data_IF_952774464490
#
_entry.id   IF_952774464490
#
_cell.length_a   1.000
_cell.length_b   1.000
_cell.length_c   1.000
_cell.angle_alpha   90.00
_cell.angle_beta   90.00
_cell.angle_gamma   90.00
#
_symmetry.space_group_name_H-M   'P 1'
#
loop_
_entity.id
_entity.type
_entity.pdbx_description
1 polymer ?
#
# COMPACT_ATOMS: atom_id res chain seq x y z
N UNK A 1 -5.79 0.64 -19.08
CA UNK A 1 -5.27 -0.72 -18.77
C UNK A 1 -4.97 -0.70 -17.01
N UNK A 2 -5.94 -1.07 -16.35
CA UNK A 2 -6.10 -1.10 -15.38
C UNK A 2 -4.87 -1.57 -14.19
N UNK A 3 -3.97 -0.48 -13.87
CA UNK A 3 -2.88 -0.97 -12.96
C UNK A 3 -3.04 -1.31 -11.51
N UNK A 4 -2.47 -2.37 -11.22
CA UNK A 4 -2.69 -3.05 -10.07
C UNK A 4 -1.93 -2.57 -9.11
N UNK A 5 -2.64 -1.39 -8.53
CA UNK A 5 -1.85 -0.54 -7.67
C UNK A 5 -1.61 -0.89 -6.04
N UNK A 6 -0.78 -2.21 -6.32
CA UNK A 6 -0.87 -2.83 -4.80
C UNK A 6 0.86 -2.31 -4.57
N UNK A 7 0.73 -1.22 -3.75
CA UNK A 7 2.48 -1.05 -3.47
C UNK A 7 3.20 -1.39 -1.95
N UNK A 8 4.01 -1.66 -2.40
CA UNK A 8 5.07 -2.36 -1.26
C UNK A 8 6.24 -1.64 -1.13
N UNK A 9 6.16 -1.44 -0.04
CA UNK A 9 7.68 -0.33 0.58
C UNK A 9 8.69 -1.27 1.05
N UNK A 10 8.67 -2.50 1.55
CA UNK A 10 9.81 -3.14 1.92
C UNK A 10 9.01 -4.26 2.33
N UNK A 11 10.40 -5.43 2.11
CA UNK A 11 9.93 -6.57 1.83
C UNK A 11 10.68 -7.17 2.60
N UNK A 12 10.84 -7.91 3.54
CA UNK A 12 11.54 -8.93 4.58
C UNK A 12 11.70 -9.86 4.24
N UNK A 13 12.70 -10.58 3.73
CA UNK A 13 12.66 -11.81 3.44
C UNK A 13 13.83 -12.30 4.19
N UNK A 14 13.65 -13.88 4.95
CA UNK A 14 14.72 -15.16 5.21
C UNK A 14 14.67 -15.72 4.59
N UNK A 15 16.39 -16.02 4.02
CA UNK A 15 16.72 -16.80 2.97
C UNK A 15 18.17 -17.02 3.58
N UNK A 16 18.76 -18.35 3.30
CA UNK A 16 20.20 -18.51 3.09
C UNK A 16 20.94 -18.92 2.22
N UNK A 17 20.17 -17.78 0.82
CA UNK A 17 21.20 -17.15 -0.11
C UNK A 17 22.34 -16.09 0.44
N UNK A 18 23.35 -16.13 -0.36
CA UNK A 18 24.82 -15.11 -0.08
C UNK A 18 24.46 -13.54 -0.58
N UNK A 19 24.62 -12.90 0.15
CA UNK A 19 24.88 -11.43 -0.08
C UNK A 19 24.69 -11.09 -1.73
N UNK A 20 25.94 -11.80 -2.09
CA UNK A 20 25.63 -11.28 -3.93
C UNK A 20 24.39 -11.69 -4.63
N UNK A 21 24.01 -12.64 -4.35
CA UNK A 21 22.55 -12.95 -4.57
C UNK A 21 21.38 -12.22 -4.62
N UNK A 22 21.58 -11.25 -3.54
CA UNK A 22 20.26 -10.51 -2.49
C UNK A 22 19.55 -9.60 -3.77
N UNK A 23 20.52 -9.05 -4.81
CA UNK A 23 19.88 -8.03 -5.63
C UNK A 23 19.14 -9.04 -6.75
N UNK A 24 19.20 -10.48 -6.96
CA UNK A 24 18.53 -11.09 -8.29
C UNK A 24 17.34 -11.46 -7.45
N UNK A 25 17.45 -11.80 -6.04
CA UNK A 25 16.53 -12.13 -5.33
C UNK A 25 15.47 -11.18 -4.98
N UNK A 26 15.72 -9.82 -4.77
CA UNK A 26 14.89 -8.56 -4.64
C UNK A 26 14.09 -8.36 -6.32
N UNK A 27 14.80 -8.90 -7.52
CA UNK A 27 13.98 -8.69 -8.58
C UNK A 27 13.26 -9.95 -9.12
N UNK A 28 13.44 -11.02 -8.83
CA UNK A 28 11.94 -12.09 -9.05
C UNK A 28 11.30 -12.00 -7.83
N UNK A 29 11.56 -11.63 -6.68
CA UNK A 29 10.34 -11.39 -5.69
C UNK A 29 9.57 -9.40 -6.17
N UNK A 30 10.38 -9.19 -6.71
CA UNK A 30 9.09 -7.46 -6.87
C UNK A 30 8.48 -8.28 -8.34
N UNK A 31 9.11 -9.37 -9.59
CA UNK A 31 7.96 -9.47 -10.31
C UNK A 31 7.23 -10.41 -9.75
N UNK A 32 7.58 -11.92 -8.62
CA UNK A 32 6.33 -12.67 -8.25
C UNK A 32 5.53 -11.93 -7.60
N UNK A 33 5.69 -10.85 -6.80
CA UNK A 33 4.83 -9.85 -6.13
C UNK A 33 3.66 -9.31 -7.06
N UNK A 34 4.17 -8.72 -7.83
CA UNK A 34 4.21 -8.04 -8.98
C UNK A 34 2.62 -8.53 -10.02
N UNK A 35 2.81 -10.11 -9.87
CA UNK A 35 1.80 -11.17 -10.56
C UNK A 35 0.68 -11.35 -9.87
N UNK A 36 0.69 -11.46 -8.79
CA UNK A 36 -0.45 -11.39 -7.20
C UNK A 36 -1.52 -10.56 -7.19
N UNK A 37 -2.56 -11.43 -7.43
CA UNK A 37 -3.68 -10.26 -7.28
C UNK A 37 -3.92 -10.52 -5.68
N UNK A 38 -3.50 -8.98 -4.90
CA UNK A 38 -3.44 -8.70 -3.89
C UNK A 38 -5.27 -7.91 -3.17
N UNK A 39 -5.66 -7.51 -3.97
CA UNK A 39 -7.11 -7.08 -3.83
C UNK A 39 -8.07 -7.91 -2.51
N UNK A 40 -8.28 -7.18 -1.53
CA UNK A 40 -9.21 -8.04 -0.60
C UNK A 40 -11.00 -8.18 -1.55
N UNK A 41 -11.74 -9.04 -1.49
CA UNK A 41 -12.57 -8.99 -2.05
C UNK A 41 -13.91 -7.80 -1.91
N UNK A 42 -13.82 -7.29 0.09
CA UNK A 42 -14.41 -6.61 0.51
C UNK A 42 -13.98 -4.97 0.05
N UNK A 43 -12.68 -4.56 -0.45
CA UNK A 43 -12.17 -3.58 -0.32
C UNK A 43 -13.10 -2.73 -2.02
N UNK A 44 -13.55 -1.66 -1.67
CA UNK A 44 -14.09 -0.56 -2.83
C UNK A 44 -13.00 -0.05 -3.67
N UNK A 45 -13.40 -0.46 -4.74
CA UNK A 45 -12.46 -0.14 -5.90
C UNK A 45 -12.16 0.94 -6.00
N UNK A 46 -12.06 2.11 -5.09
CA UNK A 46 -11.51 3.27 -5.22
C UNK A 46 -10.99 3.09 -4.25
N UNK A 47 -11.10 3.02 -3.02
CA UNK A 47 -10.58 2.95 -1.60
C UNK A 47 -9.14 2.41 -1.32
N UNK A 48 -8.49 3.05 -0.54
CA UNK A 48 -6.72 3.28 -0.49
C UNK A 48 -6.63 2.32 0.81
N UNK A 49 -5.89 1.00 0.98
CA UNK A 49 -5.96 0.49 2.34
C UNK A 49 -4.40 0.78 2.73
N UNK A 50 -3.90 1.16 3.51
CA UNK A 50 -2.13 1.53 4.09
C UNK A 50 -2.19 0.20 5.09
N UNK A 51 -1.20 -0.51 5.13
CA UNK A 51 -0.87 -1.81 6.14
C UNK A 51 0.25 -1.46 6.55
N UNK A 52 0.62 -1.49 7.75
CA UNK A 52 1.86 -0.80 8.08
C UNK A 52 2.71 -2.00 7.90
N UNK A 53 2.40 -3.66 8.33
CA UNK A 53 3.31 -4.86 8.04
C UNK A 53 2.04 -5.83 7.83
N UNK A 54 2.46 -6.49 7.01
CA UNK A 54 1.90 -7.86 7.02
C UNK A 54 2.81 -9.23 6.76
N UNK A 55 2.70 -9.86 7.84
CA UNK A 55 3.31 -11.09 8.07
C UNK A 55 3.05 -12.19 6.65
N UNK A 56 3.87 -12.84 6.52
CA UNK A 56 3.83 -14.34 5.02
C UNK A 56 2.49 -14.76 5.67
N UNK A 57 1.40 -15.09 5.21
CA UNK A 57 0.08 -15.57 5.63
C UNK A 57 0.28 -16.88 5.48
N UNK A 58 1.05 -17.45 4.35
CA UNK A 58 1.14 -19.11 3.90
C UNK A 58 2.91 -19.25 4.15
N UNK A 59 3.60 -19.15 5.31
CA UNK A 59 4.87 -19.48 5.09
C UNK A 59 5.30 -21.13 3.99
N UNK A 60 6.42 -20.30 3.04
CA UNK A 60 6.89 -21.56 2.00
C UNK A 60 5.68 -21.88 1.17
N UNK A 61 4.91 -21.20 0.83
CA UNK A 61 4.15 -20.91 -0.34
C UNK A 61 4.48 -20.08 -1.28
N UNK A 62 5.54 -19.17 -1.05
CA UNK A 62 6.28 -18.16 -1.46
C UNK A 62 7.71 -18.34 -1.97
N UNK A 63 8.07 -18.68 -2.96
CA UNK A 63 8.99 -19.52 -3.67
C UNK A 63 9.58 -18.42 -4.73
N UNK A 64 11.46 -18.01 -4.85
CA UNK A 64 12.06 -16.58 -6.02
C UNK A 64 11.49 -17.53 -7.07
N UNK A 65 11.99 -19.05 -7.39
CA UNK A 65 11.79 -19.91 -8.24
C UNK A 65 10.78 -19.65 -9.34
N UNK A 66 10.02 -19.61 -8.55
CA UNK A 66 8.52 -20.08 -9.36
C UNK A 66 7.51 -18.29 -10.07
N UNK A 67 7.16 -18.17 -11.10
CA UNK A 67 6.60 -17.38 -11.69
C UNK A 67 5.46 -16.91 -11.30
N UNK A 68 4.77 -17.67 -9.99
CA UNK A 68 3.73 -16.52 -9.84
C UNK A 68 3.16 -17.35 -8.20
N UNK A 69 2.97 -17.03 -7.73
CA UNK A 69 2.45 -17.41 -6.10
C UNK A 69 1.30 -18.31 -6.82
N UNK A 70 1.37 -19.28 -5.56
CA UNK A 70 0.63 -20.47 -5.50
C UNK A 70 -0.85 -19.75 -5.28
N UNK A 71 -1.78 -20.41 -5.62
CA UNK A 71 -2.88 -19.55 -5.75
C UNK A 71 -3.61 -19.96 -3.88
N UNK A 72 -3.63 -20.76 -3.32
CA UNK A 72 -3.28 -20.97 -1.85
C UNK A 72 -2.94 -20.17 -0.92
N UNK A 73 -1.83 -19.42 -1.88
CA UNK A 73 -0.93 -18.10 -1.08
C UNK A 73 -1.77 -16.65 -1.31
N UNK A 74 -2.24 -16.31 -2.49
CA UNK A 74 -2.53 -15.90 -2.67
C UNK A 74 -4.68 -15.25 -2.09
N UNK A 75 -4.76 -16.33 -2.13
CA UNK A 75 -6.36 -16.39 -0.93
C UNK A 75 -5.88 -16.27 0.16
N UNK A 76 -4.99 -16.70 0.45
CA UNK A 76 -4.70 -16.38 2.40
C UNK A 76 -4.11 -15.30 2.43
N UNK A 77 -3.57 -14.19 1.58
CA UNK A 77 -2.81 -13.16 1.06
C UNK A 77 -4.21 -12.14 1.37
N UNK A 78 -4.94 -12.39 0.43
CA UNK A 78 -6.42 -11.58 0.54
C UNK A 78 -7.06 -11.67 1.78
N UNK A 79 -7.23 -13.02 2.05
CA UNK A 79 -8.32 -12.73 3.52
C UNK A 79 -7.23 -12.24 4.70
N UNK A 80 -5.85 -12.08 4.46
CA UNK A 80 -5.21 -11.85 5.85
C UNK A 80 -5.64 -9.74 5.45
N UNK A 81 -5.51 -9.16 4.03
CA UNK A 81 -5.49 -7.94 3.67
C UNK A 81 -7.12 -7.68 4.11
N UNK A 82 -8.24 -8.67 4.14
CA UNK A 82 -9.56 -8.36 4.51
C UNK A 82 -9.68 -8.20 5.60
N UNK A 83 -9.16 -8.95 6.34
CA UNK A 83 -8.83 -8.95 7.91
C UNK A 83 -8.46 -7.72 8.21
N UNK A 84 -7.50 -6.96 7.62
CA UNK A 84 -6.95 -5.31 7.84
C UNK A 84 -7.93 -4.47 7.49
N UNK A 85 -8.32 -4.93 6.63
CA UNK A 85 -9.50 -3.64 6.47
C UNK A 85 -10.74 -3.79 6.99
N UNK A 86 -11.22 -4.66 7.59
CA UNK A 86 -11.88 -4.65 8.97
C UNK A 86 -11.73 -4.06 9.71
N UNK A 87 -10.69 -3.91 10.32
CA UNK A 87 -9.98 -3.55 11.32
C UNK A 87 -8.99 -2.05 11.09
N UNK A 88 -9.23 -1.58 10.17
CA UNK A 88 -8.94 -0.33 9.38
C UNK A 88 -9.03 0.83 10.12
N UNK A 89 -8.05 1.69 10.97
CA UNK A 89 -9.05 3.01 11.13
C UNK A 89 -9.25 3.83 9.59
N UNK A 90 -10.41 4.65 10.12
CA UNK A 90 -10.93 5.44 8.73
C UNK A 90 -10.75 6.99 9.72
N UNK A 91 -10.57 7.62 8.52
CA UNK A 91 -10.81 8.97 8.83
C UNK A 91 -12.12 9.65 9.14
N UNK A 92 -12.23 9.17 10.35
CA UNK A 92 -13.43 10.03 10.78
C UNK A 92 -13.20 11.47 11.19
N UNK A 93 -13.47 12.14 10.72
CA UNK A 93 -13.40 14.03 11.06
C UNK A 93 -11.71 14.51 10.87
N UNK A 94 -11.09 13.61 10.19
CA UNK A 94 -9.83 14.01 9.80
C UNK A 94 -8.49 14.02 11.00
N UNK A 95 -8.70 12.88 11.96
CA UNK A 95 -7.80 12.43 13.20
C UNK A 95 -7.25 11.16 12.90
N UNK A 96 -5.87 10.24 12.25
CA UNK A 96 -6.11 9.01 12.58
C UNK A 96 -4.77 9.16 13.90
N UNK A 97 -4.87 7.79 14.49
CA UNK A 97 -3.65 7.53 15.54
C UNK A 97 -2.49 7.18 14.61
N UNK A 98 -1.67 7.53 15.16
CA UNK A 98 -0.15 7.73 14.26
C UNK A 98 0.49 5.88 14.06
N UNK A 99 0.16 5.63 15.47
CA UNK A 99 0.25 4.10 15.78
C UNK A 99 -0.45 3.05 15.03
N UNK A 100 -1.82 3.92 14.11
CA UNK A 100 -2.70 2.69 13.17
C UNK A 100 -1.85 1.45 12.52
N UNK A 101 -2.33 0.12 12.87
CA UNK A 101 -1.83 -0.73 12.45
C UNK A 101 -1.75 -0.78 10.59
N UNK A 102 -3.61 -0.35 10.48
CA UNK A 102 -4.04 -0.11 9.03
C UNK A 102 -4.85 0.98 8.73
N UNK A 103 -4.87 1.69 7.99
CA UNK A 103 -5.28 2.91 7.30
C UNK A 103 -6.24 2.55 6.38
N UNK A 104 -7.72 3.16 6.46
CA UNK A 104 -8.15 2.76 5.02
C UNK A 104 -8.92 4.62 4.65
N UNK A 105 -8.82 4.83 3.60
CA UNK A 105 -9.06 5.95 2.98
C UNK A 105 -10.24 5.31 1.69
N UNK A 106 -11.48 5.98 1.85
CA UNK A 106 -12.67 5.60 1.03
C UNK A 106 -12.27 5.97 -0.30
N UNK A 107 -11.76 6.84 -1.02
CA UNK A 107 -10.58 7.24 -1.92
C UNK A 107 -9.54 7.69 -2.37
N UNK A 108 -8.65 7.94 -3.43
CA UNK A 108 -7.89 9.13 -3.66
C UNK A 108 -8.19 10.63 -3.14
N UNK A 109 -9.02 10.70 -3.38
CA UNK A 109 -9.54 12.03 -3.23
C UNK A 109 -9.43 12.43 -1.93
N UNK A 110 -9.95 11.29 -0.91
CA UNK A 110 -9.99 11.59 0.73
C UNK A 110 -8.37 11.30 1.26
N UNK A 111 -7.88 10.67 0.48
CA UNK A 111 -6.02 9.98 1.44
C UNK A 111 -5.61 11.44 0.79
N UNK A 112 -5.84 12.13 -0.09
CA UNK A 112 -5.30 13.71 -0.66
C UNK A 112 -5.47 14.60 -0.05
N UNK A 113 -7.11 14.77 0.74
CA UNK A 113 -7.31 15.94 1.25
C UNK A 113 -6.67 15.52 3.01
N UNK A 114 -6.57 14.27 3.28
CA UNK A 114 -6.07 13.78 4.79
C UNK A 114 -4.83 14.38 4.78
N UNK A 115 -3.74 14.02 3.48
CA UNK A 115 -2.38 14.50 3.08
C UNK A 115 -1.86 15.52 3.57
N UNK A 116 -3.08 16.49 2.96
CA UNK A 116 -2.95 18.45 2.69
C UNK A 116 -3.10 18.78 4.25
N UNK A 117 -4.12 18.36 5.16
CA UNK A 117 -4.40 18.69 6.56
C UNK A 117 -2.97 17.94 7.55
N UNK A 118 -2.84 16.82 7.36
CA UNK A 118 -1.46 16.93 8.19
C UNK A 118 -0.39 17.38 7.82
N UNK A 119 -0.07 17.57 6.13
CA UNK A 119 1.21 18.58 6.00
C UNK A 119 0.79 19.92 6.58
N UNK A 120 -0.45 21.02 6.64
CA UNK A 120 -0.73 21.63 6.75
C UNK A 120 -0.69 22.10 8.55
N UNK A 121 -1.19 20.39 9.35
CA UNK A 121 -0.70 20.58 11.00
C UNK A 121 0.82 20.08 11.52
N UNK A 122 1.87 20.12 10.33
CA UNK A 122 2.97 19.76 10.72
C UNK A 122 3.31 18.24 10.98
N UNK A 123 2.01 17.27 10.54
CA UNK A 123 2.18 15.89 11.31
C UNK A 123 2.47 14.83 10.12
N UNK A 124 2.45 15.32 9.25
CA UNK A 124 3.03 14.49 8.08
C UNK A 124 4.22 13.19 8.01
N UNK A 125 5.22 14.14 8.64
CA UNK A 125 5.86 13.11 8.62
C UNK A 125 6.33 12.24 10.11
N UNK A 126 4.77 12.28 10.67
CA UNK A 126 5.18 11.22 12.07
C UNK A 126 3.88 10.20 11.67
N UNK A 127 3.55 10.21 10.69
CA UNK A 127 2.30 9.53 10.27
C UNK A 127 3.05 8.43 8.89
N UNK A 128 3.22 6.95 9.67
CA UNK A 128 4.20 6.46 8.48
C UNK A 128 3.65 5.89 7.25
N UNK A 129 2.31 6.26 7.00
CA UNK A 129 1.62 5.69 5.80
C UNK A 129 1.71 6.77 4.66
N UNK A 130 2.21 8.33 5.53
CA UNK A 130 2.62 9.44 4.37
C UNK A 130 4.03 8.90 3.77
N UNK A 131 5.10 7.96 4.62
CA UNK A 131 6.27 7.68 3.76
C UNK A 131 5.88 7.47 2.54
N UNK A 132 5.45 6.78 1.84
CA UNK A 132 5.44 6.44 0.35
C UNK A 132 5.58 7.66 -0.47
N UNK A 133 4.56 9.14 0.17
CA UNK A 133 4.05 9.55 -0.58
C UNK A 133 4.91 11.02 -0.42
N UNK A 134 5.52 10.98 0.54
CA UNK A 134 6.69 12.01 1.07
C UNK A 134 8.38 12.02 0.73
N UNK A 135 8.69 10.59 0.38
CA UNK A 135 9.93 10.74 -0.69
C UNK A 135 9.60 10.68 -2.00
N UNK A 136 9.39 11.61 -2.56
CA UNK A 136 9.19 12.19 -3.60
C UNK A 136 10.26 11.33 -4.59
N UNK A 137 10.04 10.74 -5.46
CA UNK A 137 11.01 10.16 -6.38
C UNK A 137 10.36 8.76 -6.45
N UNK A 138 9.70 8.00 -6.13
CA UNK A 138 8.76 7.14 -6.28
C UNK A 138 7.42 7.10 -7.32
N UNK A 139 7.18 5.99 -7.99
CA UNK A 139 5.88 6.43 -9.10
C UNK A 139 4.30 6.81 -7.94
N UNK A 140 5.02 6.75 -6.65
CA UNK A 140 3.48 7.57 -5.87
C UNK A 140 3.65 9.04 -5.87
N UNK A 141 4.85 9.47 -6.02
CA UNK A 141 4.92 11.19 -6.29
C UNK A 141 4.27 11.51 -7.71
N UNK A 142 4.71 11.09 -8.70
CA UNK A 142 4.58 11.65 -9.86
C UNK A 142 3.02 11.17 -9.80
N UNK A 143 2.24 9.97 -9.54
CA UNK A 143 0.88 9.73 -9.35
C UNK A 143 0.15 10.76 -7.99
N UNK A 144 1.09 11.06 -7.03
CA UNK A 144 0.81 12.27 -6.14
C UNK A 144 0.09 13.39 -6.94
N UNK A 145 1.28 14.09 -8.17
CA UNK A 145 0.74 15.14 -8.83
C UNK A 145 0.08 14.71 -10.01
N UNK A 146 -0.09 14.00 -10.45
CA UNK A 146 -1.26 13.65 -11.75
C UNK A 146 -2.61 13.46 -10.74
N UNK A 147 -2.67 12.74 -9.61
CA UNK A 147 -3.75 12.70 -9.05
C UNK A 147 -4.16 14.13 -8.38
N UNK A 148 -3.48 15.31 -7.63
CA UNK A 148 -3.67 16.38 -7.90
C UNK A 148 -4.14 17.05 -8.81
N UNK A 149 -3.86 16.74 -9.49
CA UNK A 149 -4.32 17.99 -11.08
C UNK A 149 -5.54 17.08 -11.98
N UNK A 150 -5.73 15.88 -11.62
CA UNK A 150 -6.71 15.15 -12.14
C UNK A 150 -8.20 15.19 -11.12
N UNK A 151 -7.81 15.52 -9.97
CA UNK A 151 -8.61 15.39 -8.55
C UNK A 151 -8.58 17.44 -8.86
N UNK A 152 -8.51 17.90 -9.13
CA UNK A 152 -8.38 19.50 -8.65
C UNK A 152 -9.94 19.53 -9.21
N UNK A 153 -10.60 19.42 -10.02
CA UNK A 153 -11.88 19.26 -10.18
C UNK A 153 -12.43 18.92 -9.44
N UNK A 154 -12.29 18.24 -8.69
CA UNK A 154 -13.36 17.73 -7.12
C UNK A 154 -12.63 18.18 -5.71
N UNK A 155 -11.89 19.13 -6.08
CA UNK A 155 -11.35 20.54 -4.83
C UNK A 155 -12.68 21.18 -4.38
N UNK A 156 -13.07 21.04 -3.57
CA UNK A 156 -14.65 21.73 -3.60
C UNK A 156 -14.24 23.06 -3.34
N UNK A 157 -15.39 23.52 -3.77
CA UNK A 157 -15.42 25.06 -3.96
C UNK A 157 -15.49 25.85 -2.72
N UNK A 158 -14.86 25.20 -1.52
CA UNK A 158 -15.29 25.42 -0.15
C UNK A 158 -13.97 25.82 0.14
N UNK A 159 -13.52 27.16 0.04
CA UNK A 159 -12.99 27.75 1.50
C UNK A 159 -14.15 28.43 2.07
#
# INVERSE_FOLDING_TARGET
>A
MIDADDQIQRLRIRSSLRPEEAPSLRLRMAHLLGTADLRPPDLPPAAVLCVRRLADPLPGHLAPDVWRPSQAWEQAARQALAGWYRRAVRPRRGLLPEEAPAVCFHSIAELLACLALDLHRGRAHRCWWWTPWLRAGGPAGAALADAWTREARHVPATL
#
